data_IF_308013173730
#
_entry.id   IF_308013173730
#
_cell.length_a   1.000
_cell.length_b   1.000
_cell.length_c   1.000
_cell.angle_alpha   90.00
_cell.angle_beta   90.00
_cell.angle_gamma   90.00
#
_symmetry.space_group_name_H-M   'P 1'
#
loop_
_entity.id
_entity.type
_entity.pdbx_description
1 polymer ?
#
# COMPACT_ATOMS: atom_id res chain seq x y z
N UNK A 1 -0.03 -3.56 -2.49
CA UNK A 1 -0.58 -2.96 -1.66
C UNK A 1 -1.30 -4.10 -0.47
N UNK A 2 -1.04 -3.33 0.66
CA UNK A 2 -2.01 -4.66 1.84
C UNK A 2 -3.58 -4.93 1.55
N UNK A 3 -4.13 -5.85 1.41
CA UNK A 3 -5.34 -5.90 1.02
C UNK A 3 -5.70 -7.16 2.37
N UNK A 4 -4.91 -7.87 2.68
CA UNK A 4 -5.46 -8.72 4.01
C UNK A 4 -4.08 -9.18 4.98
N UNK A 5 -4.42 -9.86 6.43
CA UNK A 5 -3.42 -10.47 6.99
C UNK A 5 -2.43 -11.87 6.07
N UNK A 6 -3.20 -12.44 5.38
CA UNK A 6 -2.97 -13.62 4.89
C UNK A 6 -1.51 -13.03 3.67
N UNK A 7 -2.21 -12.20 3.27
CA UNK A 7 -1.21 -11.16 1.94
C UNK A 7 -0.21 -10.42 2.90
N UNK A 8 -0.23 -10.18 3.83
CA UNK A 8 0.82 -9.87 4.74
C UNK A 8 1.81 -10.57 4.65
N UNK A 9 1.11 -11.83 5.57
CA UNK A 9 2.53 -12.52 5.61
C UNK A 9 2.66 -12.94 4.84
N UNK A 10 2.53 -13.71 3.39
CA UNK A 10 2.43 -14.14 2.52
C UNK A 10 3.98 -13.09 1.66
N UNK A 11 3.38 -11.45 1.91
CA UNK A 11 4.47 -10.87 1.05
C UNK A 11 5.82 -10.61 2.44
N UNK A 12 5.59 -11.16 3.19
CA UNK A 12 7.23 -11.09 4.39
C UNK A 12 7.76 -12.38 4.23
N UNK A 13 7.12 -13.23 3.74
CA UNK A 13 7.71 -14.46 3.15
C UNK A 13 8.54 -14.73 1.83
N UNK A 14 7.91 -13.40 1.09
CA UNK A 14 8.54 -13.39 -0.23
C UNK A 14 9.82 -12.33 -0.12
N UNK A 15 9.99 -11.34 0.80
CA UNK A 15 10.70 -9.80 0.98
C UNK A 15 11.21 -10.68 2.15
N UNK A 16 12.15 -11.67 2.14
CA UNK A 16 13.07 -12.46 3.02
C UNK A 16 13.78 -11.56 4.26
N UNK A 17 12.98 -11.26 5.29
CA UNK A 17 13.25 -10.57 6.29
C UNK A 17 12.72 -8.95 6.33
N UNK A 18 11.51 -9.12 5.86
CA UNK A 18 11.00 -7.92 5.99
C UNK A 18 10.62 -7.30 7.19
N UNK A 19 10.49 -6.59 7.98
CA UNK A 19 9.93 -6.17 9.43
C UNK A 19 8.78 -5.14 8.97
N UNK A 20 7.41 -5.51 9.53
CA UNK A 20 6.34 -4.43 9.64
C UNK A 20 6.21 -3.21 10.59
N UNK A 21 6.36 -1.95 9.97
CA UNK A 21 6.53 -0.78 10.89
C UNK A 21 5.29 -1.31 12.26
N UNK A 22 5.50 -0.69 13.57
CA UNK A 22 4.93 -0.69 14.22
C UNK A 22 3.98 0.17 14.62
N UNK A 23 3.64 1.43 13.32
CA UNK A 23 2.51 2.06 13.44
C UNK A 23 1.52 1.51 12.48
N UNK A 24 2.17 0.28 11.63
CA UNK A 24 1.02 0.01 10.70
C UNK A 24 0.34 -1.46 11.62
N UNK A 25 1.06 -2.07 11.99
CA UNK A 25 0.65 -2.90 12.74
C UNK A 25 -0.13 -2.55 13.96
N UNK A 26 0.01 -1.42 14.81
CA UNK A 26 -1.30 -0.95 15.94
C UNK A 26 -2.38 -0.78 14.90
N UNK A 27 -1.90 0.12 13.46
CA UNK A 27 -3.43 0.48 12.86
C UNK A 27 -4.43 -0.67 12.56
N UNK A 28 -3.67 -1.70 11.75
CA UNK A 28 -4.40 -3.11 11.99
C UNK A 28 -4.83 -3.81 13.03
N UNK A 29 -4.48 -3.63 14.26
CA UNK A 29 -5.05 -4.12 15.40
C UNK A 29 -6.58 -3.02 15.74
N UNK A 30 -6.62 -1.95 15.66
CA UNK A 30 -7.47 -1.29 15.76
C UNK A 30 -8.68 -1.45 14.83
N UNK A 31 -8.44 -2.42 14.04
CA UNK A 31 -9.87 -2.78 13.15
C UNK A 31 -10.68 -3.87 13.95
N UNK A 32 -12.04 -3.82 13.55
CA UNK A 32 -12.40 -4.92 13.94
C UNK A 32 -12.15 -6.57 13.04
N UNK A 33 -11.14 -6.24 12.34
CA UNK A 33 -10.79 -7.91 11.73
C UNK A 33 -11.03 -8.53 10.25
N UNK A 34 -11.89 -7.29 10.00
CA UNK A 34 -12.85 -7.89 8.78
C UNK A 34 -11.55 -7.30 7.64
N UNK A 35 -12.39 -8.52 6.13
CA UNK A 35 -11.24 -7.46 5.18
C UNK A 35 -11.55 -6.82 4.66
N UNK A 36 -12.83 -5.72 4.58
CA UNK A 36 -12.99 -4.82 4.26
C UNK A 36 -11.52 -3.78 5.18
N UNK A 37 -11.92 -3.90 6.93
CA UNK A 37 -11.00 -2.93 7.04
C UNK A 37 -9.66 -2.97 7.05
N UNK A 38 -9.14 -3.83 7.28
CA UNK A 38 -7.70 -4.32 7.05
C UNK A 38 -7.22 -3.47 5.25
N UNK A 39 -8.28 -4.14 4.72
CA UNK A 39 -8.03 -3.31 3.61
C UNK A 39 -7.82 -1.70 3.07
N UNK A 40 -8.98 -1.32 3.76
CA UNK A 40 -8.82 0.18 3.88
C UNK A 40 -7.44 0.86 4.56
N UNK A 41 -7.18 0.07 5.68
CA UNK A 41 -5.81 0.41 7.01
C UNK A 41 -4.97 0.29 5.56
N UNK A 42 -4.64 -0.81 4.75
CA UNK A 42 -3.67 -1.26 3.95
C UNK A 42 -3.50 -0.32 2.64
N UNK A 43 -4.83 -0.13 2.42
CA UNK A 43 -4.49 1.19 0.77
C UNK A 43 -3.96 2.52 1.73
N UNK A 44 -4.95 2.88 2.82
CA UNK A 44 -4.32 4.28 3.04
C UNK A 44 -2.99 4.19 3.78
N UNK A 45 -2.23 3.42 4.04
CA UNK A 45 -1.19 3.07 4.14
C UNK A 45 -0.05 3.21 3.21
N UNK A 46 -0.51 2.43 2.16
CA UNK A 46 0.30 2.37 1.00
C UNK A 46 0.19 4.15 0.22
N UNK A 47 -0.84 4.28 0.48
CA UNK A 47 -1.17 6.20 -0.45
C UNK A 47 -0.10 7.14 0.22
N UNK A 48 -0.64 7.23 1.95
CA UNK A 48 0.77 7.64 2.73
C UNK A 48 2.32 7.04 2.25
N UNK A 49 2.80 6.32 2.25
CA UNK A 49 4.13 5.96 1.69
C UNK A 49 4.51 6.25 0.39
N UNK A 50 3.24 6.44 -0.76
CA UNK A 50 3.38 6.89 -2.04
C UNK A 50 3.73 8.45 -2.11
N UNK A 51 2.54 8.99 -0.80
CA UNK A 51 3.03 10.31 -1.26
C UNK A 51 3.84 11.14 -0.28
N UNK A 52 4.71 9.94 0.89
CA UNK A 52 6.25 9.98 1.20
C UNK A 52 7.52 10.49 0.45
N UNK A 53 7.15 8.99 -0.85
CA UNK A 53 8.42 9.24 -1.59
C UNK A 53 8.28 9.77 -2.72
N UNK A 54 6.65 10.51 -3.67
CA UNK A 54 6.95 11.95 -4.17
C UNK A 54 7.44 12.78 -3.98
N UNK A 55 6.46 13.46 -2.66
CA UNK A 55 7.59 14.68 -2.18
C UNK A 55 8.53 14.53 -1.53
N UNK A 56 9.92 13.45 -1.45
CA UNK A 56 11.26 13.27 -1.75
C UNK A 56 11.52 12.87 -2.84
N UNK A 57 10.73 13.18 -4.64
CA UNK A 57 11.31 13.22 -5.87
C UNK A 57 11.75 11.91 -5.99
N UNK A 58 11.52 10.85 -5.87
CA UNK A 58 11.53 9.50 -6.30
C UNK A 58 11.06 9.44 -7.86
N UNK A 59 11.91 9.15 -9.04
CA UNK A 59 11.46 8.32 -10.30
C UNK A 59 10.72 7.88 -10.50
N UNK A 60 9.91 7.24 -9.79
CA UNK A 60 8.76 6.64 -9.49
C UNK A 60 8.51 5.45 -9.00
N UNK A 61 7.10 5.09 -9.22
CA UNK A 61 6.57 3.91 -7.96
C UNK A 61 5.90 2.52 -8.86
N UNK A 62 6.80 1.43 -8.12
CA UNK A 62 6.67 0.11 -9.13
C UNK A 62 5.38 -0.56 -8.03
N UNK A 63 4.28 -1.33 -8.38
CA UNK A 63 3.08 -1.52 -7.41
C UNK A 63 3.21 -3.37 -7.66
N UNK A 64 3.57 -3.76 -7.01
CA UNK A 64 3.21 -5.32 -6.68
C UNK A 64 1.71 -5.86 -6.58
N UNK A 65 0.94 -5.78 -7.61
CA UNK A 65 -0.63 -5.95 -7.49
C UNK A 65 -1.06 -7.68 -7.17
N UNK A 66 -0.64 -8.48 -7.57
CA UNK A 66 -0.28 -9.71 -7.19
C UNK A 66 -1.62 -10.17 -8.12
N UNK A 67 -2.08 -9.75 -9.18
CA UNK A 67 -3.19 -9.62 -10.22
C UNK A 67 -3.92 -9.28 -9.56
N UNK A 68 -4.33 -8.37 -8.73
CA UNK A 68 -5.22 -7.68 -7.70
C UNK A 68 -5.47 -6.30 -7.94
N UNK A 69 -6.17 -5.59 -8.91
CA UNK A 69 -5.66 -3.74 -9.07
C UNK A 69 -6.39 -2.90 -8.28
N UNK A 70 -7.68 -3.39 -8.00
CA UNK A 70 -8.76 -2.51 -7.48
C UNK A 70 -7.71 -1.49 -6.58
N UNK A 71 -7.03 -1.97 -5.09
CA UNK A 71 -6.78 -0.99 -4.19
C UNK A 71 -5.29 -0.57 -4.77
N UNK A 72 -4.69 -0.92 -5.62
CA UNK A 72 -3.54 0.23 -6.53
C UNK A 72 -4.54 1.27 -7.34
N UNK A 73 -5.73 1.27 -7.56
CA UNK A 73 -6.27 2.00 -8.50
C UNK A 73 -7.42 3.04 -7.10
N UNK A 74 -7.49 2.66 -6.56
CA UNK A 74 -7.82 3.62 -4.86
C UNK A 74 -6.51 4.07 -4.63
N UNK A 75 -5.42 4.18 -4.45
CA UNK A 75 -4.00 4.50 -4.34
C UNK A 75 -3.95 5.74 -5.94
N UNK A 76 -3.64 5.15 -6.81
CA UNK A 76 -3.69 6.36 -7.86
C UNK A 76 -4.75 7.11 -7.63
N UNK A 77 -6.05 6.84 -7.48
CA UNK A 77 -7.01 7.60 -7.70
C UNK A 77 -7.05 9.20 -6.25
N UNK A 78 -6.34 8.39 -5.39
CA UNK A 78 -6.30 9.36 -4.25
C UNK A 78 -5.42 10.51 -4.02
N UNK A 79 -4.04 9.93 -4.75
CA UNK A 79 -3.07 10.56 -4.98
C UNK A 79 -3.16 11.40 -6.33
N UNK A 80 -4.19 11.62 -6.53
CA UNK A 80 -4.97 12.77 -8.10
C UNK A 80 -3.81 12.26 -8.91
N UNK A 81 -3.15 10.90 -9.24
CA UNK A 81 -2.99 10.83 -10.57
C UNK A 81 -3.61 10.09 -11.32
N UNK A 82 -4.09 10.89 -12.87
CA UNK A 82 -4.63 10.20 -13.83
C UNK A 82 -3.64 9.48 -14.81
N UNK A 83 -2.68 9.41 -14.81
CA UNK A 83 -1.67 8.74 -15.73
C UNK A 83 -0.56 8.46 -15.45
N UNK A 84 0.12 7.58 -15.71
CA UNK A 84 1.65 7.46 -15.28
C UNK A 84 2.57 8.22 -15.44
N UNK A 85 2.24 9.23 -16.91
CA UNK A 85 2.82 9.64 -17.41
C UNK A 85 3.27 10.94 -16.22
N UNK A 86 2.29 10.99 -15.65
CA UNK A 86 2.50 12.35 -14.37
C UNK A 86 3.40 12.04 -12.97
N UNK A 87 3.98 10.78 -13.20
CA UNK A 87 5.05 10.01 -12.14
C UNK A 87 6.59 10.69 -13.08
N UNK A 88 6.71 10.97 -13.75
CA UNK A 88 8.06 11.31 -14.35
C UNK A 88 7.78 12.69 -14.73
N UNK A 89 8.63 13.81 -13.81
CA UNK A 89 9.06 14.86 -14.14
C UNK A 89 9.92 15.13 -15.44
#
# INVERSE_FOLDING_TARGET
PLTSLSGMRRMAQLALGTHFPARLLRALDRTDGTPESIRRVGVHWATEQCVDLLDHGVDGIHFYTLNQSTATREIYATLGVQSSSQLSS
#
